data_IF_361201135280
#
_entry.id   IF_361201135280
#
_cell.length_a   1.000
_cell.length_b   1.000
_cell.length_c   1.000
_cell.angle_alpha   90.00
_cell.angle_beta   90.00
_cell.angle_gamma   90.00
#
_symmetry.space_group_name_H-M   'P 1'
#
loop_
_entity.id
_entity.type
_entity.pdbx_description
1 polymer ?
#
# COMPACT_ATOMS: atom_id res chain seq x y z
N UNK A 1 -7.62 8.21 -8.42
CA UNK A 1 -7.56 7.78 -7.35
C UNK A 1 -8.26 6.83 -6.74
N UNK A 2 -7.24 6.26 -6.10
CA UNK A 2 -8.57 4.92 -5.32
C UNK A 2 -9.35 5.51 -4.46
N UNK A 3 -10.59 5.73 -4.15
CA UNK A 3 -11.40 5.91 -3.27
C UNK A 3 -12.46 5.05 -3.21
N UNK A 4 -12.74 4.26 -2.00
CA UNK A 4 -14.18 3.84 -1.58
C UNK A 4 -15.55 4.46 -2.14
N UNK A 5 -16.19 3.13 -3.21
CA UNK A 5 -17.07 3.84 -3.62
C UNK A 5 -18.77 4.46 -2.62
N UNK A 6 -18.54 3.33 -1.93
CA UNK A 6 -19.88 3.82 -1.23
C UNK A 6 -18.83 3.73 0.43
N UNK A 7 -19.21 4.79 1.95
CA UNK A 7 -19.04 5.06 3.06
C UNK A 7 -19.57 5.04 4.17
N UNK A 8 -19.45 4.14 5.11
CA UNK A 8 -20.48 4.26 5.70
C UNK A 8 -20.20 5.23 6.91
N UNK A 9 -19.07 5.80 7.09
CA UNK A 9 -19.02 6.53 7.84
C UNK A 9 -17.83 7.94 7.01
N UNK A 10 -18.05 8.98 6.47
CA UNK A 10 -16.88 9.72 5.69
C UNK A 10 -15.73 10.27 7.00
N UNK A 11 -15.84 10.13 7.98
CA UNK A 11 -14.83 10.54 9.41
C UNK A 11 -14.77 9.32 9.84
N UNK A 12 -13.55 8.99 10.32
CA UNK A 12 -13.38 7.86 11.43
C UNK A 12 -11.96 8.06 12.61
N UNK A 13 -12.40 8.03 13.69
CA UNK A 13 -11.08 8.77 14.76
C UNK A 13 -10.03 7.71 14.21
N UNK A 14 -8.75 8.22 14.51
CA UNK A 14 -7.57 7.49 14.69
C UNK A 14 -7.79 6.04 15.66
N UNK A 15 -7.30 5.20 14.81
CA UNK A 15 -7.32 4.37 15.78
C UNK A 15 -5.32 3.78 16.10
N UNK A 16 -5.71 2.38 16.77
CA UNK A 16 -4.10 2.32 17.24
C UNK A 16 -3.35 1.82 16.42
N UNK A 17 -2.10 1.70 15.95
CA UNK A 17 -1.21 1.36 14.76
C UNK A 17 -0.31 0.59 15.37
N UNK A 18 -0.94 -0.51 15.90
CA UNK A 18 -0.06 -1.30 17.00
C UNK A 18 -0.17 -3.13 16.11
N UNK A 19 0.28 -4.25 16.43
CA UNK A 19 0.52 -5.22 15.89
C UNK A 19 1.37 -5.66 14.52
N UNK A 20 0.93 -6.97 13.97
CA UNK A 20 1.35 -7.29 12.89
C UNK A 20 0.77 -7.85 11.70
N UNK A 21 0.81 -7.60 10.67
CA UNK A 21 -0.48 -8.23 9.46
C UNK A 21 -0.93 -9.67 9.94
N UNK A 22 -2.00 -9.93 9.86
CA UNK A 22 -2.74 -11.29 9.97
C UNK A 22 -3.12 -11.89 8.49
N UNK A 23 -3.00 -11.09 7.37
CA UNK A 23 -3.47 -11.71 6.38
C UNK A 23 -2.03 -10.98 4.97
N UNK A 24 -2.69 -11.83 4.03
CA UNK A 24 -1.39 -11.13 2.78
C UNK A 24 -0.10 -11.37 3.49
N UNK A 25 0.70 -11.64 3.99
CA UNK A 25 1.63 -11.61 4.81
C UNK A 25 3.10 -12.20 3.94
N UNK A 26 2.65 -13.11 2.92
CA UNK A 26 3.22 -13.65 1.65
C UNK A 26 3.04 -13.45 0.24
N UNK A 27 3.68 -13.73 -0.77
CA UNK A 27 2.83 -13.56 -2.25
C UNK A 27 2.26 -14.39 -2.43
N UNK A 28 0.78 -14.42 -3.32
CA UNK A 28 -0.17 -14.78 -3.29
C UNK A 28 -0.37 -14.95 -4.72
N UNK A 29 -0.70 -13.69 -5.36
CA UNK A 29 -0.79 -13.57 -7.22
C UNK A 29 0.67 -13.89 -7.84
N UNK A 30 1.32 -13.06 -7.60
CA UNK A 30 2.90 -12.61 -8.35
C UNK A 30 3.42 -13.79 -8.01
N UNK A 31 4.70 -12.91 -8.49
CA UNK A 31 6.24 -14.07 -8.19
C UNK A 31 6.94 -13.23 -7.74
N UNK A 32 6.90 -12.03 -7.36
CA UNK A 32 7.63 -11.37 -6.26
C UNK A 32 6.65 -10.13 -5.57
N UNK A 33 6.91 -9.81 -4.60
CA UNK A 33 5.66 -8.59 -3.84
C UNK A 33 6.90 -8.06 -3.04
N UNK A 34 5.70 -6.33 -2.83
CA UNK A 34 6.76 -5.76 -1.34
C UNK A 34 6.02 -5.56 -0.62
N UNK A 35 6.86 -6.06 0.65
CA UNK A 35 6.44 -6.10 1.98
C UNK A 35 6.77 -5.10 2.88
N UNK A 36 5.90 -4.63 3.62
CA UNK A 36 5.76 -3.93 4.61
C UNK A 36 6.53 -4.14 6.02
N UNK A 37 7.56 -3.35 5.87
CA UNK A 37 8.84 -3.94 7.34
C UNK A 37 8.35 -2.67 8.76
N UNK A 38 7.28 -2.16 9.13
CA UNK A 38 6.61 -1.26 9.57
C UNK A 38 5.59 -0.33 9.75
N UNK A 39 4.79 -0.37 10.91
CA UNK A 39 3.99 0.20 10.67
C UNK A 39 3.26 1.73 10.20
N UNK A 40 2.29 2.07 9.58
CA UNK A 40 2.12 3.13 9.10
C UNK A 40 1.16 3.73 7.95
N UNK A 41 0.89 4.45 7.44
CA UNK A 41 -0.21 4.50 6.84
C UNK A 41 -0.12 4.90 5.46
N UNK A 42 -0.59 4.58 4.37
CA UNK A 42 -0.14 4.90 3.10
C UNK A 42 -1.49 5.47 2.60
N UNK A 43 -1.42 7.15 1.87
CA UNK A 43 -2.37 7.38 1.27
C UNK A 43 -2.73 6.99 -0.15
N UNK A 44 -3.90 7.27 -0.57
CA UNK A 44 -4.26 6.77 -1.82
C UNK A 44 -3.17 7.44 -2.71
N UNK A 45 -2.58 8.69 -3.15
CA UNK A 45 -1.84 9.40 -4.01
C UNK A 45 0.18 8.51 -3.63
N UNK A 46 -0.19 8.21 -2.35
CA UNK A 46 1.14 6.98 -2.40
C UNK A 46 1.27 5.71 -3.30
N UNK A 47 -0.05 5.17 -2.87
CA UNK A 47 -0.48 3.93 -3.90
C UNK A 47 -0.48 4.17 -5.27
N UNK A 48 -1.00 5.08 -5.64
CA UNK A 48 -1.21 5.83 -7.07
C UNK A 48 0.62 5.76 -7.87
N UNK A 49 1.19 6.54 -7.13
CA UNK A 49 2.41 7.15 -7.31
C UNK A 49 3.04 5.48 -7.23
N UNK A 50 3.08 4.77 -6.29
CA UNK A 50 4.13 3.61 -6.26
C UNK A 50 3.37 2.70 -7.98
N UNK A 51 2.37 2.45 -7.81
CA UNK A 51 1.85 1.73 -9.08
C UNK A 51 2.59 2.27 -10.23
N UNK A 52 2.41 3.82 -10.15
CA UNK A 52 2.88 4.55 -11.52
C UNK A 52 4.32 4.01 -11.79
N UNK A 53 5.41 3.62 -10.30
CA UNK A 53 6.38 3.43 -10.88
C UNK A 53 6.91 2.10 -11.00
N UNK A 54 5.73 1.39 -10.26
CA UNK A 54 6.17 -0.25 -11.13
C UNK A 54 5.49 -0.20 -12.97
N UNK A 55 4.42 0.83 -12.74
CA UNK A 55 4.57 0.11 -14.94
C UNK A 55 5.16 0.70 -15.30
N UNK A 56 5.72 1.88 -15.06
CA UNK A 56 6.76 2.58 -16.27
C UNK A 56 8.00 1.97 -16.30
N UNK A 57 8.50 0.98 -15.08
CA UNK A 57 9.66 0.39 -14.82
C UNK A 57 9.71 -0.96 -15.73
N UNK A 58 8.59 -1.57 -15.63
CA UNK A 58 8.48 -3.06 -16.43
C UNK A 58 7.73 -2.64 -17.72
N UNK A 59 7.03 -1.55 -17.78
CA UNK A 59 6.52 -0.72 -19.07
C UNK A 59 5.29 -1.49 -19.35
N UNK A 60 5.71 -2.41 -20.84
CA UNK A 60 3.82 -3.33 -21.12
C UNK A 60 4.05 -4.76 -20.65
N UNK A 61 5.11 -5.35 -20.28
CA UNK A 61 5.16 -6.74 -19.60
C UNK A 61 5.22 -6.59 -18.47
N UNK A 62 4.77 -8.03 -17.99
CA UNK A 62 4.35 -8.21 -16.54
C UNK A 62 2.94 -7.72 -16.00
N UNK A 63 2.34 -8.07 -14.92
CA UNK A 63 1.14 -7.48 -14.23
C UNK A 63 1.62 -7.77 -13.05
N UNK A 64 0.49 -6.43 -12.65
CA UNK A 64 0.73 -5.66 -11.14
C UNK A 64 -0.37 -6.18 -10.00
N UNK A 65 -0.26 -6.44 -8.85
CA UNK A 65 -1.25 -6.60 -7.89
C UNK A 65 -1.32 -5.87 -7.03
N UNK A 66 -2.43 -5.25 -6.75
CA UNK A 66 -2.74 -3.89 -5.60
C UNK A 66 -3.37 -4.39 -4.68
N UNK A 67 -2.19 -4.85 -3.59
CA UNK A 67 -3.25 -5.83 -2.03
C UNK A 67 -3.57 -4.83 -1.18
N UNK A 68 -3.63 -2.93 -1.52
CA UNK A 68 -4.01 -2.36 -0.65
C UNK A 68 -4.87 -1.92 -0.48
N UNK A 69 -6.33 -1.17 0.11
CA UNK A 69 -7.16 -0.29 -0.28
C UNK A 69 -7.43 0.78 0.66
N UNK A 70 -7.27 2.10 0.10
CA UNK A 70 -7.16 3.29 0.99
C UNK A 70 -8.75 3.59 1.68
N UNK A 71 -9.15 2.74 2.87
CA UNK A 71 -10.69 3.31 3.49
C UNK A 71 -10.65 4.03 3.98
N UNK A 72 -9.92 4.00 4.70
CA UNK A 72 -10.00 5.00 6.09
C UNK A 72 -10.01 6.44 5.84
N UNK A 73 -10.55 7.43 6.02
CA UNK A 73 -10.73 8.61 5.72
C UNK A 73 -9.76 9.59 6.67
N UNK A 74 -9.51 10.65 6.54
CA UNK A 74 -8.06 11.34 7.59
C UNK A 74 -8.55 12.65 7.59
N UNK A 75 -8.65 13.34 8.19
CA UNK A 75 -9.01 14.94 8.32
C UNK A 75 -7.46 15.21 8.24
N UNK A 76 -7.68 16.42 8.00
CA UNK A 76 -6.31 17.51 8.82
C UNK A 76 -7.11 19.35 8.51
N UNK A 77 -7.06 19.50 9.95
CA UNK A 77 -7.18 20.82 10.17
C UNK A 77 -6.51 21.72 9.47
N UNK A 78 -7.30 22.42 8.59
CA UNK A 78 -6.69 23.78 8.11
C UNK A 78 -5.75 24.73 9.27
N UNK A 79 -4.38 25.39 8.75
CA UNK A 79 -4.16 25.87 9.49
C UNK A 79 -4.72 27.08 10.08
N UNK A 80 -5.57 27.65 9.58
CA UNK A 80 -6.97 28.61 9.62
C UNK A 80 -8.30 28.07 10.67
N UNK A 81 -7.98 27.19 11.15
CA UNK A 81 -9.26 26.73 11.43
C UNK A 81 -8.94 26.77 12.82
N UNK A 82 -9.92 27.59 13.31
CA UNK A 82 -10.39 27.90 14.68
C UNK A 82 -11.00 26.98 15.78
N UNK A 83 -10.78 26.98 17.01
CA UNK A 83 -11.27 26.36 18.24
C UNK A 83 -12.92 26.18 17.80
N UNK A 84 -13.63 25.05 18.28
CA UNK A 84 -14.72 25.15 17.88
C UNK A 84 -15.54 24.28 16.59
N UNK A 85 -14.75 24.46 15.77
CA UNK A 85 -15.00 24.17 14.44
C UNK A 85 -15.30 22.39 14.13
N UNK A 86 -14.87 21.74 15.07
CA UNK A 86 -15.19 20.49 14.70
C UNK A 86 -14.30 19.81 13.90
N UNK A 87 -14.48 18.46 13.37
CA UNK A 87 -13.76 17.85 12.34
C UNK A 87 -14.14 18.57 10.96
N UNK A 88 -12.46 18.92 10.52
CA UNK A 88 -13.09 19.01 8.95
C UNK A 88 -13.79 18.42 7.70
N UNK A 89 -13.49 17.97 6.99
CA UNK A 89 -13.81 17.40 5.60
C UNK A 89 -12.92 16.64 5.52
N UNK A 90 -13.15 15.31 5.00
CA UNK A 90 -11.69 14.43 4.60
C UNK A 90 -10.94 14.57 3.79
N UNK A 91 -9.62 15.12 4.26
CA UNK A 91 -8.98 15.23 2.76
C UNK A 91 -8.29 14.41 1.88
N UNK A 92 -7.99 13.36 2.43
CA UNK A 92 -7.29 11.96 1.88
C UNK A 92 -7.75 10.65 2.44
N UNK A 93 -7.95 9.80 1.75
CA UNK A 93 -8.00 8.04 2.07
C UNK A 93 -6.66 7.53 2.43
N UNK A 94 -6.32 6.54 2.85
CA UNK A 94 -5.47 5.95 3.86
C UNK A 94 -5.69 4.71 3.92
N UNK A 95 -4.76 3.36 3.81
CA UNK A 95 -4.60 2.55 3.95
C UNK A 95 -3.54 2.10 5.53
N UNK A 96 -4.27 1.18 6.19
CA UNK A 96 -3.23 1.49 7.54
C UNK A 96 -2.68 -0.07 7.06
N UNK A 97 -1.54 -0.13 7.21
CA UNK A 97 -0.35 -1.04 7.18
C UNK A 97 0.69 -1.08 8.62
N UNK A 98 0.70 -2.38 8.59
CA UNK A 98 1.26 -3.41 9.85
C UNK A 98 1.84 -4.37 8.70
N UNK A 99 2.91 -4.02 9.70
CA UNK A 99 4.77 -4.80 9.45
C UNK A 99 4.20 -6.63 8.62
N UNK A 100 4.90 -6.57 7.72
CA UNK A 100 4.70 -8.01 7.47
C UNK A 100 3.15 -8.60 6.37
N UNK A 101 2.96 -6.94 5.66
CA UNK A 101 1.72 -7.13 4.83
C UNK A 101 2.11 -6.58 3.37
N UNK A 102 2.19 -7.77 2.67
CA UNK A 102 2.83 -7.42 0.89
C UNK A 102 1.56 -6.75 0.55
N UNK A 103 2.11 -5.70 0.11
CA UNK A 103 1.35 -4.47 -0.30
C UNK A 103 1.03 -4.30 -2.15
N UNK A 104 1.97 -5.10 -2.60
CA UNK A 104 2.13 -5.05 -3.88
C UNK A 104 2.95 -6.08 -4.34
N UNK A 105 2.39 -6.49 -5.60
CA UNK A 105 3.01 -8.22 -6.08
C UNK A 105 2.77 -7.98 -7.67
N UNK A 106 3.82 -8.56 -8.22
CA UNK A 106 4.44 -9.12 -9.59
C UNK A 106 4.80 -9.75 -10.28
N UNK A 107 4.11 -9.54 -11.40
CA UNK A 107 5.12 -11.46 -12.14
C UNK A 107 4.68 -11.28 -13.56
N UNK A 108 5.27 -11.89 -14.31
CA UNK A 108 6.19 -11.97 -15.86
C UNK A 108 6.77 -11.32 -16.47
N UNK A 109 7.67 -10.70 -15.19
CA UNK A 109 8.94 -10.36 -15.72
C UNK A 109 10.13 -10.87 -15.10
N UNK A 110 11.59 -10.78 -15.74
CA UNK A 110 12.87 -11.03 -15.03
C UNK A 110 12.82 -10.48 -13.58
N UNK A 111 13.67 -11.29 -12.98
CA UNK A 111 14.17 -11.14 -11.25
C UNK A 111 14.18 -9.63 -11.25
N UNK A 112 15.30 -9.19 -11.87
CA UNK A 112 16.08 -8.20 -11.35
C UNK A 112 15.16 -6.86 -11.67
N UNK A 113 14.81 -7.11 -13.23
CA UNK A 113 13.32 -5.71 -13.46
C UNK A 113 12.72 -5.87 -12.53
N UNK A 114 12.16 -6.96 -11.50
CA UNK A 114 11.25 -7.07 -10.66
C UNK A 114 11.50 -6.48 -9.58
N UNK A 115 12.85 -6.57 -9.29
CA UNK A 115 13.01 -5.96 -7.82
C UNK A 115 13.25 -4.42 -7.98
N UNK A 116 13.84 -3.73 -9.03
CA UNK A 116 13.88 -3.19 -9.37
C UNK A 116 12.65 -1.90 -9.38
N UNK A 117 11.67 -2.40 -10.21
CA UNK A 117 10.24 -2.03 -10.17
C UNK A 117 9.62 -1.73 -8.56
N UNK A 118 9.84 -2.63 -7.59
CA UNK A 118 9.29 -2.91 -6.50
C UNK A 118 10.01 -1.82 -5.71
N UNK A 119 11.22 -1.84 -6.01
CA UNK A 119 12.20 -1.46 -5.23
C UNK A 119 11.74 0.18 -5.34
N UNK A 120 11.70 1.00 -6.93
CA UNK A 120 11.12 1.87 -6.77
C UNK A 120 9.48 2.28 -6.23
N UNK A 121 8.75 1.61 -6.68
CA UNK A 121 7.77 1.68 -5.98
C UNK A 121 7.40 2.02 -4.19
N UNK A 122 8.56 1.08 -3.61
CA UNK A 122 8.78 1.26 -2.34
C UNK A 122 9.58 2.69 -1.83
N UNK A 123 9.86 3.30 -2.45
CA UNK A 123 10.97 4.64 -2.74
C UNK A 123 9.13 5.57 -2.31
N UNK A 124 8.42 5.32 -3.08
CA UNK A 124 7.16 6.39 -3.10
C UNK A 124 6.15 6.46 -1.57
N UNK A 125 6.48 5.21 -0.67
CA UNK A 125 5.90 4.94 0.17
C UNK A 125 6.46 5.54 1.46
N UNK A 126 5.42 5.79 2.60
CA UNK A 126 5.52 6.43 3.75
C UNK A 126 6.77 4.99 4.62
N UNK A 127 6.17 4.05 4.44
CA UNK A 127 6.87 3.14 5.56
C UNK A 127 8.03 2.50 4.19
N UNK A 128 8.92 1.43 5.26
CA UNK A 128 10.21 0.61 5.00
C UNK A 128 9.53 -0.41 4.38
N UNK A 129 9.90 -0.60 3.37
CA UNK A 129 9.53 -2.14 2.17
C UNK A 129 10.59 -2.99 2.53
N UNK A 130 10.62 -4.15 1.33
CA UNK A 130 11.36 -4.89 1.52
C UNK A 130 10.87 -6.18 0.50
N UNK A 131 11.50 -6.11 -0.58
CA UNK A 131 11.42 -6.98 -1.52
C UNK A 131 11.26 -8.42 -1.70
N UNK A 132 10.00 -9.19 -1.67
CA UNK A 132 10.18 -10.56 -1.14
C UNK A 132 9.56 -11.27 -2.46
N UNK A 133 10.22 -12.49 -2.48
CA UNK A 133 10.15 -14.08 -3.68
C UNK A 133 8.83 -14.69 -3.26
N UNK A 134 8.44 -14.86 -4.03
CA UNK A 134 7.03 -15.93 -3.86
C UNK A 134 8.05 -17.86 -3.05
N UNK A 135 7.08 -17.38 -2.16
CA UNK A 135 8.14 -18.92 -1.65
C UNK A 135 7.51 -20.25 -1.96
N UNK A 136 8.20 -21.39 -2.57
CA UNK A 136 8.05 -22.64 -3.33
C UNK A 136 7.26 -23.09 -1.82
N UNK A 137 6.26 -23.82 -2.87
CA UNK A 137 5.20 -24.74 -2.43
C UNK A 137 6.27 -25.51 -1.98
N UNK A 138 6.05 -26.60 -0.87
CA UNK A 138 7.03 -27.75 0.14
C UNK A 138 7.18 -28.77 -0.69
N UNK A 139 5.86 -29.19 -1.51
CA UNK A 139 5.40 -29.75 -2.17
C UNK A 139 5.90 -29.69 -3.21
N UNK A 140 6.30 -29.22 -4.32
CA UNK A 140 6.66 -29.10 -5.57
C UNK A 140 7.85 -29.25 -5.31
N UNK A 141 8.40 -29.73 -6.26
CA UNK A 141 9.71 -30.51 -6.72
C UNK A 141 10.33 -29.81 -7.77
#
# INVERSE_FOLDING_TARGET
>A
MLLPKKTKFRKVQRGRRRGQAKGQTTVQFGDYGLKALEVGWITNRQIEAARIAMTRKIKRGGKVWINVFPDKPVTQKPAETRMGSGKGSPEHWVAVIKPGRVMFELAGVPEPLAKEALRLAGQKLSVKTRVVKREADLFES
#
